data_IF_383345078432
#
_entry.id   IF_383345078432
#
_cell.length_a   1.000
_cell.length_b   1.000
_cell.length_c   1.000
_cell.angle_alpha   90.00
_cell.angle_beta   90.00
_cell.angle_gamma   90.00
#
_symmetry.space_group_name_H-M   'P 1'
#
loop_
_entity.id
_entity.type
_entity.pdbx_description
1 polymer ?
#
# COMPACT_ATOMS: atom_id res chain seq x y z
N UNK A 1 -10.39 14.25 -15.28
CA UNK A 1 -10.18 12.93 -15.24
C UNK A 1 -8.76 13.19 -15.63
N UNK A 2 -8.66 13.83 -16.96
CA UNK A 2 -7.17 14.30 -17.24
C UNK A 2 -6.15 14.39 -16.34
N UNK A 3 -6.25 15.53 -15.66
CA UNK A 3 -5.45 15.93 -14.48
C UNK A 3 -4.89 14.87 -13.55
N UNK A 4 -5.82 13.66 -13.39
CA UNK A 4 -5.32 12.35 -12.64
C UNK A 4 -4.56 11.75 -13.23
N UNK A 5 -5.35 11.38 -15.08
CA UNK A 5 -4.05 10.63 -15.40
C UNK A 5 -3.12 10.98 -15.56
N UNK A 6 -2.84 12.68 -15.91
CA UNK A 6 -1.58 13.16 -16.02
C UNK A 6 -0.72 12.94 -14.57
N UNK A 7 -1.23 12.76 -13.47
CA UNK A 7 -0.33 12.82 -12.09
C UNK A 7 0.19 11.38 -12.58
N UNK A 8 -0.92 10.24 -12.84
CA UNK A 8 -0.14 9.26 -12.49
C UNK A 8 0.47 8.66 -13.55
N UNK A 9 0.78 9.17 -14.89
CA UNK A 9 2.21 9.26 -15.56
C UNK A 9 3.21 10.10 -15.79
N UNK A 10 2.84 11.10 -14.79
CA UNK A 10 3.81 11.70 -13.92
C UNK A 10 4.59 10.74 -13.08
N UNK A 11 4.10 10.31 -12.22
CA UNK A 11 4.36 9.15 -11.19
C UNK A 11 4.91 7.80 -11.89
N UNK A 12 4.73 7.21 -13.10
CA UNK A 12 4.56 6.08 -13.54
C UNK A 12 6.16 5.88 -14.27
N UNK A 13 6.43 7.48 -14.98
CA UNK A 13 7.84 7.56 -15.46
C UNK A 13 8.90 8.11 -14.73
N UNK A 14 8.56 8.66 -13.30
CA UNK A 14 9.51 9.36 -12.04
C UNK A 14 9.70 7.62 -11.16
N UNK A 15 8.65 7.17 -11.11
CA UNK A 15 8.78 6.05 -10.80
C UNK A 15 10.16 4.95 -10.44
N UNK A 16 10.24 4.84 -11.25
CA UNK A 16 12.03 3.87 -11.64
C UNK A 16 12.64 4.01 -10.70
N UNK A 17 13.60 5.22 -11.06
CA UNK A 17 14.29 6.14 -10.72
C UNK A 17 14.48 6.64 -9.22
N UNK A 18 13.35 6.96 -8.90
CA UNK A 18 12.69 6.92 -7.26
C UNK A 18 12.70 5.61 -6.60
N UNK A 19 12.46 4.38 -6.99
CA UNK A 19 12.45 3.64 -6.26
C UNK A 19 13.69 2.37 -6.77
N UNK A 20 14.83 2.95 -7.45
CA UNK A 20 16.25 2.58 -7.88
C UNK A 20 17.13 3.06 -6.30
N UNK A 21 16.54 4.52 -6.10
CA UNK A 21 17.50 5.21 -4.92
C UNK A 21 16.42 5.05 -3.37
N UNK A 22 15.32 4.91 -3.31
CA UNK A 22 14.67 4.50 -2.05
C UNK A 22 13.69 3.16 -2.06
N UNK A 23 13.51 2.84 -0.99
CA UNK A 23 12.88 1.78 -0.89
C UNK A 23 11.35 1.73 -0.85
N UNK A 24 10.54 0.43 -1.06
CA UNK A 24 9.08 0.26 -1.49
C UNK A 24 8.12 1.93 -0.74
N UNK A 25 8.82 1.32 0.62
CA UNK A 25 8.28 1.70 1.96
C UNK A 25 7.79 3.01 2.00
N UNK A 26 8.95 3.81 1.95
CA UNK A 26 8.71 5.35 2.27
C UNK A 26 7.74 6.12 0.74
N UNK A 27 8.15 5.56 -0.46
CA UNK A 27 7.26 6.13 -1.53
C UNK A 27 6.23 5.98 -1.44
N UNK A 28 5.49 4.34 -1.05
CA UNK A 28 3.98 4.21 -0.93
C UNK A 28 3.43 4.82 0.63
N UNK A 29 4.10 5.62 1.62
CA UNK A 29 3.52 6.26 2.91
C UNK A 29 3.28 7.42 2.01
N UNK A 30 4.71 7.91 1.40
CA UNK A 30 4.35 9.33 0.81
C UNK A 30 3.67 9.35 -0.09
N UNK A 31 3.29 8.82 -0.59
CA UNK A 31 2.04 8.30 -1.70
C UNK A 31 0.60 8.96 -1.18
N UNK A 32 0.23 7.65 -0.13
CA UNK A 32 -0.53 7.36 0.90
C UNK A 32 -1.09 8.72 1.66
N UNK A 33 0.16 9.55 2.06
CA UNK A 33 0.14 10.89 3.22
C UNK A 33 -0.60 12.25 1.92
N UNK A 34 0.09 12.11 0.89
CA UNK A 34 -0.26 13.08 -0.32
C UNK A 34 -1.47 13.02 -0.51
N UNK A 35 -2.26 11.70 -0.63
CA UNK A 35 -3.62 11.51 -1.17
C UNK A 35 -4.75 12.08 0.07
N UNK A 36 -4.42 11.98 1.36
CA UNK A 36 -5.08 12.15 2.16
C UNK A 36 -4.69 13.57 2.93
N UNK A 37 -3.54 14.59 2.58
CA UNK A 37 -3.41 16.01 2.84
C UNK A 37 -3.72 16.16 1.49
N UNK A 38 -4.12 15.91 0.09
CA UNK A 38 -4.70 16.57 -0.87
C UNK A 38 -6.38 16.43 -0.61
N UNK A 39 -7.17 15.72 -0.29
CA UNK A 39 -8.14 15.79 0.35
C UNK A 39 -8.68 16.45 1.29
N UNK A 40 -8.00 16.76 2.42
CA UNK A 40 -8.10 17.83 3.49
C UNK A 40 -7.56 19.05 3.02
N UNK A 41 -6.37 18.95 2.06
CA UNK A 41 -6.22 20.78 1.61
C UNK A 41 -7.63 21.17 0.72
N UNK A 42 -8.71 20.36 -0.35
CA UNK A 42 -9.12 20.68 -1.14
C UNK A 42 -10.34 20.93 -0.06
N UNK A 43 -10.77 19.68 0.62
CA UNK A 43 -12.14 20.28 1.86
C UNK A 43 -11.91 21.64 2.35
N UNK A 44 -10.44 21.79 2.68
CA UNK A 44 -10.35 23.50 3.56
C UNK A 44 -10.70 24.63 2.43
N UNK A 45 -9.93 24.19 1.44
CA UNK A 45 -10.19 25.39 0.05
C UNK A 45 -11.63 25.57 0.02
N UNK A 46 -12.34 24.51 0.14
CA UNK A 46 -13.80 24.54 -0.13
C UNK A 46 -14.42 25.45 0.70
N UNK A 47 -14.29 24.82 1.77
CA UNK A 47 -14.55 25.63 2.82
C UNK A 47 -14.42 26.94 2.73
N UNK A 48 -12.90 27.90 2.80
CA UNK A 48 -13.00 28.95 2.65
C UNK A 48 -12.94 30.10 1.62
N UNK A 49 -12.76 29.26 0.02
CA UNK A 49 -12.84 29.92 -1.00
C UNK A 49 -13.53 29.57 -1.87
N UNK A 50 -14.43 28.16 -1.64
CA UNK A 50 -15.56 27.68 -2.44
C UNK A 50 -14.56 26.82 -3.73
N UNK A 51 -15.28 26.39 -4.21
CA UNK A 51 -14.89 25.14 -5.18
C UNK A 51 -14.20 25.93 -6.58
N UNK A 52 -13.26 25.92 -6.65
CA UNK A 52 -12.07 26.13 -7.74
C UNK A 52 -12.16 25.67 -8.70
N UNK A 53 -12.03 25.19 -10.15
CA UNK A 53 -11.75 24.94 -11.48
C UNK A 53 -10.11 24.43 -11.05
N UNK A 54 -9.30 25.16 -10.91
CA UNK A 54 -7.82 25.16 -10.88
C UNK A 54 -7.42 23.77 -9.47
N UNK A 55 -8.04 25.19 -8.15
CA UNK A 55 -7.68 24.05 -6.74
C UNK A 55 -8.31 22.27 -7.46
N UNK A 56 -9.51 21.94 -8.17
CA UNK A 56 -10.10 20.48 -8.43
C UNK A 56 -8.80 19.85 -9.53
N UNK A 57 -8.43 20.49 -10.53
CA UNK A 57 -7.78 19.98 -11.16
C UNK A 57 -6.02 19.72 -10.70
N UNK A 58 -5.99 20.60 -9.76
CA UNK A 58 -4.54 20.32 -8.98
C UNK A 58 -4.59 18.90 -7.97
N UNK A 59 -6.24 19.10 -7.28
CA UNK A 59 -6.25 18.22 -6.19
C UNK A 59 -6.24 16.75 -7.08
N UNK A 60 -7.37 16.71 -8.43
CA UNK A 60 -6.46 14.92 -9.51
C UNK A 60 -5.09 15.03 -9.53
N UNK A 61 -4.25 16.03 -10.31
CA UNK A 61 -2.89 15.51 -10.26
C UNK A 61 -2.49 14.81 -9.21
N UNK A 62 -2.55 15.36 -7.83
CA UNK A 62 -1.93 15.15 -6.89
C UNK A 62 -2.35 13.83 -6.38
N UNK A 63 -3.72 13.59 -6.60
CA UNK A 63 -4.23 12.11 -5.87
C UNK A 63 -3.83 11.30 -7.00
N UNK A 64 -3.69 11.77 -8.62
CA UNK A 64 -3.18 10.74 -9.59
C UNK A 64 -2.10 10.44 -8.88
N UNK A 65 -0.82 10.95 -8.73
CA UNK A 65 0.68 11.14 -8.53
C UNK A 65 0.52 9.92 -7.20
N UNK A 66 -0.21 10.53 -6.27
CA UNK A 66 -0.23 9.46 -5.17
C UNK A 66 -0.64 8.18 -5.49
N UNK A 67 -2.07 8.21 -5.42
CA UNK A 67 -2.48 6.66 -6.42
C UNK A 67 -1.35 5.84 -6.80
N UNK A 68 -0.49 5.96 -7.92
CA UNK A 68 0.47 5.58 -8.42
C UNK A 68 1.49 5.31 -7.53
N UNK A 69 2.10 6.43 -7.07
CA UNK A 69 3.38 6.24 -6.54
C UNK A 69 2.63 4.48 -4.90
N UNK A 70 1.90 4.86 -4.33
CA UNK A 70 0.97 3.18 -4.09
C UNK A 70 1.07 2.09 -4.95
N UNK A 71 0.63 2.26 -5.59
CA UNK A 71 0.20 1.07 -6.79
C UNK A 71 1.06 0.15 -7.26
N UNK A 72 2.33 0.88 -7.67
CA UNK A 72 3.38 0.85 -8.66
C UNK A 72 4.30 -0.56 -7.82
N UNK A 73 4.95 0.22 -6.63
CA UNK A 73 5.60 -0.79 -5.77
C UNK A 73 4.71 -1.96 -5.02
N UNK A 74 3.23 -2.09 -5.05
CA UNK A 74 2.62 -3.12 -4.67
C UNK A 74 2.81 -4.39 -5.19
N UNK A 75 3.22 -4.03 -6.60
CA UNK A 75 2.72 -5.20 -6.90
C UNK A 75 4.94 -6.34 -6.91
N UNK A 76 5.79 -5.08 -6.05
CA UNK A 76 7.16 -5.51 -6.15
C UNK A 76 7.03 -6.19 -4.46
N UNK A 77 6.26 -5.13 -4.12
CA UNK A 77 6.08 -5.83 -2.33
C UNK A 77 5.21 -6.84 -2.16
N UNK A 78 4.58 -7.74 -2.82
CA UNK A 78 3.59 -8.91 -3.44
C UNK A 78 4.70 -9.77 -3.67
N UNK A 79 5.52 -9.75 -4.41
CA UNK A 79 6.61 -10.69 -5.04
C UNK A 79 7.70 -11.05 -4.54
N UNK A 80 7.85 -9.99 -3.15
CA UNK A 80 9.31 -10.43 -2.62
C UNK A 80 8.44 -11.08 -1.29
N UNK A 81 6.86 -11.03 -0.86
CA UNK A 81 6.53 -12.26 -0.10
C UNK A 81 6.06 -13.22 -0.49
N UNK A 82 6.44 -13.64 -1.05
CA UNK A 82 5.60 -15.28 -2.30
C UNK A 82 6.99 -15.62 -3.06
N UNK A 83 6.87 -17.22 -2.62
CA UNK A 83 7.57 -18.17 -3.62
C UNK A 83 6.85 -17.83 -5.12
N UNK A 84 7.50 -18.24 -6.17
CA UNK A 84 6.66 -18.32 -7.42
C UNK A 84 6.04 -18.78 -7.68
N UNK A 85 5.61 -20.36 -7.04
CA UNK A 85 4.04 -20.88 -7.42
C UNK A 85 2.97 -20.28 -6.35
N UNK A 86 3.30 -19.53 -5.36
CA UNK A 86 2.23 -18.97 -4.39
C UNK A 86 1.66 -16.90 -5.26
N UNK A 87 2.69 -16.65 -5.98
CA UNK A 87 2.40 -15.51 -6.41
C UNK A 87 1.06 -15.19 -7.04
N UNK A 88 0.67 -16.11 -8.11
CA UNK A 88 -0.81 -16.06 -8.69
C UNK A 88 -2.05 -16.37 -7.77
N UNK A 89 -2.21 -16.86 -6.40
CA UNK A 89 -3.03 -17.04 -5.40
C UNK A 89 -2.81 -15.45 -4.73
N UNK A 90 -2.03 -15.16 -4.25
CA UNK A 90 -1.22 -13.52 -3.50
C UNK A 90 -2.09 -12.58 -4.66
N UNK A 91 -1.55 -12.55 -5.52
CA UNK A 91 -1.86 -11.66 -6.74
C UNK A 91 -3.86 -11.41 -6.63
N UNK A 92 -4.20 -12.75 -6.47
CA UNK A 92 -5.69 -12.77 -7.01
C UNK A 92 -6.57 -12.13 -5.44
N UNK A 93 -5.80 -12.58 -4.37
CA UNK A 93 -6.32 -12.37 -3.18
C UNK A 93 -6.35 -10.59 -3.17
N UNK A 94 -5.10 -9.85 -3.59
CA UNK A 94 -4.99 -8.71 -3.56
C UNK A 94 -5.73 -7.78 -4.21
N UNK A 95 -6.11 -8.22 -5.28
CA UNK A 95 -6.96 -8.01 -6.75
C UNK A 95 -8.81 -7.59 -5.91
N UNK A 96 -8.81 -9.40 -5.00
CA UNK A 96 -10.17 -9.36 -4.86
C UNK A 96 -10.56 -8.38 -3.62
N UNK A 97 -9.83 -8.35 -3.00
CA UNK A 97 -9.66 -7.25 -1.92
C UNK A 97 -9.87 -5.97 -1.87
N UNK A 98 -9.02 -5.40 -3.35
CA UNK A 98 -8.83 -4.01 -3.61
C UNK A 98 -10.30 -3.46 -4.13
N UNK A 99 -11.01 -4.50 -4.83
CA UNK A 99 -11.94 -4.63 -5.51
C UNK A 99 -12.97 -4.60 -4.23
N UNK A 100 -13.28 -5.28 -3.55
CA UNK A 100 -14.13 -4.87 -2.11
C UNK A 100 -14.11 -3.65 -1.55
N UNK A 101 -12.89 -3.45 -1.45
CA UNK A 101 -12.70 -1.84 -1.18
C UNK A 101 -13.00 -0.71 -1.79
N UNK A 102 -13.14 -0.83 -3.59
CA UNK A 102 -13.92 -0.40 -4.31
C UNK A 102 -15.47 -0.27 -4.14
N UNK A 103 -15.67 -1.31 -4.19
CA UNK A 103 -17.56 -1.53 -3.97
C UNK A 103 -18.15 -1.30 -2.79
N UNK A 104 -17.63 -1.03 -1.45
CA UNK A 104 -17.69 -0.25 -0.02
C UNK A 104 -17.63 1.25 -0.73
N UNK A 105 -16.02 2.00 -1.15
CA UNK A 105 -15.88 2.98 -1.13
C UNK A 105 -16.42 3.92 -1.60
N UNK A 106 -17.07 3.26 -3.27
CA UNK A 106 -17.91 3.53 -3.91
C UNK A 106 -19.15 4.13 -3.47
N UNK A 107 -19.86 3.83 -3.43
CA UNK A 107 -21.44 3.76 -2.87
C UNK A 107 -21.27 4.91 -1.33
N UNK A 108 -20.31 4.80 -0.44
CA UNK A 108 -19.72 5.47 0.46
C UNK A 108 -19.64 6.97 0.13
N UNK A 109 -18.55 7.46 -0.68
CA UNK A 109 -18.35 8.23 -1.42
C UNK A 109 -19.16 9.20 -1.67
N UNK A 110 -20.42 8.40 -3.20
CA UNK A 110 -21.37 9.10 -3.67
C UNK A 110 -22.98 9.68 -2.36
N UNK A 111 -23.22 8.53 -1.23
CA UNK A 111 -23.74 8.88 0.17
C UNK A 111 -23.35 9.87 1.14
N UNK A 112 -21.66 9.91 1.23
CA UNK A 112 -21.68 10.99 2.21
C UNK A 112 -21.34 12.19 1.36
N UNK A 113 -21.22 12.53 0.13
CA UNK A 113 -21.35 13.74 -0.75
C UNK A 113 -22.85 14.01 -0.87
N UNK A 114 -23.58 12.71 -1.28
CA UNK A 114 -25.66 13.30 -1.13
C UNK A 114 -26.22 14.18 0.31
N UNK A 115 -25.70 13.26 1.15
CA UNK A 115 -26.62 13.84 2.62
C UNK A 115 -25.23 14.68 3.18
N UNK A 116 -24.08 14.59 3.24
CA UNK A 116 -23.94 15.69 4.35
C UNK A 116 -22.82 16.88 3.60
N UNK A 117 -22.92 16.58 1.79
CA UNK A 117 -22.38 17.55 0.94
C UNK A 117 -20.60 17.56 1.38
N UNK A 118 -19.98 18.29 0.53
CA UNK A 118 -18.42 18.39 0.16
C UNK A 118 -17.47 17.87 1.12
N UNK A 119 -17.60 19.08 1.82
CA UNK A 119 -16.50 19.17 3.21
C UNK A 119 -16.67 17.67 3.80
N UNK A 120 -18.04 17.11 4.75
CA UNK A 120 -17.43 16.07 5.23
C UNK A 120 -17.63 14.99 4.71
N UNK A 121 -17.83 14.45 2.98
CA UNK A 121 -17.30 13.90 2.35
C UNK A 121 -15.74 13.12 2.25
N UNK A 122 -15.35 14.92 2.11
CA UNK A 122 -13.70 14.60 1.54
C UNK A 122 -12.79 14.28 2.67
N UNK A 123 -13.44 14.87 4.28
CA UNK A 123 -12.58 15.19 5.62
C UNK A 123 -13.35 12.90 5.79
N UNK A 124 -14.37 12.13 5.69
CA UNK A 124 -14.46 11.07 5.69
C UNK A 124 -13.58 10.13 5.15
N UNK A 125 -13.58 10.09 3.78
CA UNK A 125 -12.22 9.63 2.76
C UNK A 125 -10.90 10.23 2.68
N UNK A 126 -10.42 10.50 3.71
CA UNK A 126 -9.34 11.49 3.99
C UNK A 126 -9.16 10.75 5.42
N UNK A 127 -9.93 10.59 6.00
CA UNK A 127 -10.04 9.91 7.43
C UNK A 127 -9.75 7.98 7.35
N UNK A 128 -11.04 7.63 6.57
CA UNK A 128 -10.53 6.14 5.62
C UNK A 128 -9.45 5.85 4.86
N UNK A 129 -8.57 6.57 4.48
CA UNK A 129 -7.42 6.81 4.23
C UNK A 129 -6.02 6.58 5.04
N UNK A 130 -6.49 7.48 5.73
CA UNK A 130 -5.44 7.73 7.11
C UNK A 130 -5.81 6.58 7.99
N UNK A 131 -6.54 5.77 8.40
CA UNK A 131 -7.16 4.66 8.91
C UNK A 131 -6.53 3.36 8.29
N UNK A 132 -6.34 3.48 6.83
CA UNK A 132 -5.99 2.32 5.97
C UNK A 132 -4.31 2.31 6.07
N UNK A 133 -3.90 3.99 5.90
CA UNK A 133 -2.36 3.89 5.93
C UNK A 133 -1.93 3.75 7.54
N UNK A 134 -2.68 3.67 8.48
CA UNK A 134 -2.34 3.64 9.99
C UNK A 134 -2.24 2.08 10.39
N UNK A 135 -3.20 1.09 9.56
CA UNK A 135 -3.35 -0.06 9.58
C UNK A 135 -1.94 -0.36 8.96
N UNK A 136 -1.58 -0.42 7.65
CA UNK A 136 -0.28 -0.53 7.23
C UNK A 136 0.86 -0.40 7.81
N UNK A 137 1.03 0.84 8.57
CA UNK A 137 2.12 0.83 9.24
C UNK A 137 2.16 0.15 10.70
N UNK A 138 1.04 -0.59 11.17
CA UNK A 138 0.78 -1.38 12.37
C UNK A 138 1.45 -2.92 11.47
N UNK A 139 1.05 -3.07 10.71
CA UNK A 139 0.96 -4.62 9.85
C UNK A 139 2.29 -5.09 9.46
N UNK A 140 2.93 -3.56 9.07
CA UNK A 140 4.06 -3.75 8.44
C UNK A 140 5.07 -2.72 8.88
N UNK A 141 5.83 -3.28 9.79
CA UNK A 141 7.09 -2.46 10.33
C UNK A 141 8.00 -1.78 9.86
N UNK A 142 8.71 -1.15 9.84
CA UNK A 142 9.88 -0.21 9.15
C UNK A 142 11.19 -1.18 9.25
N UNK A 143 11.35 -2.05 10.17
CA UNK A 143 12.66 -2.99 10.53
C UNK A 143 12.00 -4.38 10.03
N UNK A 144 11.69 -4.59 8.92
CA UNK A 144 11.70 -5.71 7.94
C UNK A 144 12.52 -6.02 7.16
N UNK A 145 13.98 -6.76 7.98
CA UNK A 145 15.23 -7.54 7.04
C UNK A 145 14.30 -8.39 6.06
N UNK A 146 15.10 -8.48 4.65
CA UNK A 146 14.83 -9.21 3.50
C UNK A 146 15.01 -10.57 3.96
N UNK A 147 16.12 -10.79 4.68
CA UNK A 147 17.11 -12.16 5.80
C UNK A 147 16.53 -12.26 7.21
N UNK A 148 16.05 -12.98 7.62
CA UNK A 148 16.13 -13.50 8.91
C UNK A 148 16.78 -14.59 9.74
N UNK A 149 17.52 -14.23 10.12
CA UNK A 149 18.41 -15.30 10.96
C UNK A 149 17.20 -16.29 11.74
N UNK A 150 16.99 -17.36 12.01
CA UNK A 150 16.13 -18.14 12.72
C UNK A 150 16.69 -19.74 12.71
N UNK A 151 16.18 -20.13 13.75
CA UNK A 151 15.96 -21.48 13.86
C UNK A 151 14.85 -22.76 13.95
N UNK A 152 15.51 -23.93 13.41
CA UNK A 152 14.11 -24.90 13.43
C UNK A 152 14.43 -25.87 14.46
N UNK A 153 13.94 -26.23 15.17
CA UNK A 153 14.28 -27.21 16.15
C UNK A 153 12.95 -28.29 16.04
N UNK A 154 11.93 -27.95 15.17
CA UNK A 154 11.00 -28.87 14.91
C UNK A 154 11.22 -29.55 13.24
N UNK A 155 11.96 -29.25 12.74
CA UNK A 155 12.64 -30.31 11.21
C UNK A 155 13.48 -31.58 11.64
N UNK A 156 13.94 -32.37 11.69
CA UNK A 156 14.58 -33.29 11.48
C UNK A 156 16.29 -32.58 10.63
N UNK A 157 17.22 -33.04 11.22
CA UNK A 157 18.64 -32.91 10.98
C UNK A 157 18.72 -32.68 9.30
N UNK A 158 18.49 -33.65 8.87
CA UNK A 158 18.36 -34.24 7.28
C UNK A 158 17.36 -33.61 6.39
N UNK A 159 16.29 -33.08 6.61
CA UNK A 159 15.67 -32.14 6.15
C UNK A 159 16.48 -31.20 5.30
N UNK A 160 16.29 -31.33 3.73
CA UNK A 160 16.72 -30.80 3.06
C UNK A 160 16.52 -29.04 3.15
N UNK A 161 15.57 -28.73 3.89
CA UNK A 161 15.66 -26.84 4.26
C UNK A 161 16.83 -27.02 5.15
N UNK A 162 17.52 -27.51 5.81
CA UNK A 162 18.58 -27.04 6.77
C UNK A 162 19.64 -26.95 6.29
N UNK A 163 20.09 -27.77 5.30
CA UNK A 163 21.51 -27.78 4.51
C UNK A 163 22.52 -28.50 5.58
N UNK A 164 21.71 -29.38 6.45
CA UNK A 164 22.80 -29.76 7.56
C UNK A 164 22.95 -28.49 8.82
N UNK A 165 22.51 -27.36 9.04
CA UNK A 165 22.24 -26.05 10.19
C UNK A 165 21.37 -26.05 10.15
N UNK A 166 20.76 -26.34 12.05
CA UNK A 166 19.46 -25.62 12.23
C UNK A 166 19.20 -24.16 12.31
N UNK A 167 20.49 -23.37 12.46
CA UNK A 167 20.40 -21.76 12.52
C UNK A 167 21.12 -21.49 11.03
N UNK A 168 20.41 -20.87 10.41
CA UNK A 168 20.29 -20.36 8.91
C UNK A 168 19.60 -18.82 8.66
N UNK A 169 20.25 -18.19 7.71
CA UNK A 169 19.32 -17.32 7.46
C UNK A 169 18.66 -17.02 6.20
N UNK A 170 17.66 -16.80 5.49
CA UNK A 170 17.36 -16.41 4.19
C UNK A 170 15.87 -15.75 4.49
N UNK A 171 15.28 -15.50 3.00
CA UNK A 171 14.15 -14.51 2.95
C UNK A 171 13.23 -15.37 3.85
N UNK A 172 12.29 -14.94 4.94
CA UNK A 172 11.25 -15.62 5.67
C UNK A 172 9.79 -15.23 4.64
N UNK A 173 9.40 -16.50 4.40
CA UNK A 173 8.21 -16.09 3.70
C UNK A 173 7.12 -17.53 4.45
N UNK A 174 6.17 -17.32 4.47
CA UNK A 174 5.36 -17.85 5.39
C UNK A 174 4.67 -18.71 4.48
N UNK A 175 4.95 -19.94 4.58
CA UNK A 175 4.84 -21.39 4.07
C UNK A 175 5.01 -22.52 5.20
N UNK A 176 4.73 -23.67 4.62
CA UNK A 176 4.29 -24.73 5.38
C UNK A 176 5.51 -25.32 6.44
N UNK A 177 6.96 -24.48 6.31
CA UNK A 177 8.01 -24.71 6.88
C UNK A 177 8.42 -23.53 8.32
N UNK A 178 7.45 -22.02 7.90
CA UNK A 178 7.39 -20.83 8.61
C UNK A 178 6.12 -20.59 8.21
N UNK A 179 4.99 -21.08 9.41
CA UNK A 179 3.54 -20.71 9.11
C UNK A 179 3.46 -19.89 10.28
N UNK A 180 4.34 -18.73 10.53
CA UNK A 180 4.10 -17.72 11.52
C UNK A 180 5.58 -16.54 11.43
N UNK A 181 5.34 -15.56 11.62
CA UNK A 181 6.50 -14.58 11.72
C UNK A 181 7.03 -14.98 12.89
N UNK A 182 8.37 -15.68 13.01
CA UNK A 182 9.44 -16.25 13.99
C UNK A 182 10.87 -16.39 14.13
N UNK A 183 11.30 -16.41 14.87
CA UNK A 183 12.51 -16.84 14.69
C UNK A 183 13.29 -18.18 15.20
N UNK A 184 12.30 -18.94 15.88
CA UNK A 184 12.19 -20.09 16.39
C UNK A 184 11.06 -21.27 15.56
N UNK A 185 11.47 -22.21 15.58
CA UNK A 185 10.33 -23.22 14.32
C UNK A 185 10.01 -24.68 15.01
#
# INVERSE_FOLDING_TARGET
>A
MFAFGAGSMTAALALPRVLDALPDRPVMFGGALLMVATLLGLGMTVLVAGLGWSILLAAWLLVGLGYSAVLTPSGRLLRRSAHAGDRPALFAAQFALSHACWLVTYPLSGWMLTVYGVIPALAGLALLAGIGMLIALKLWPANDPVEVEHTHDNLPLDHPHLQGHRRHSHALIIDESHPRWATHF
#
